data_IF_465750074204
#
_entry.id   IF_465750074204
#
_cell.length_a   1.000
_cell.length_b   1.000
_cell.length_c   1.000
_cell.angle_alpha   90.00
_cell.angle_beta   90.00
_cell.angle_gamma   90.00
#
_symmetry.space_group_name_H-M   'P 1'
#
loop_
_entity.id
_entity.type
_entity.pdbx_description
1 polymer ?
#
# COMPACT_ATOMS: atom_id res chain seq x y z
N UNK A 1 -28.62 61.64 13.31
CA UNK A 1 -27.50 61.55 13.84
C UNK A 1 -27.17 60.33 13.54
N UNK A 2 -26.06 59.70 13.43
CA UNK A 2 -25.22 58.23 13.01
C UNK A 2 -25.83 57.05 13.30
N UNK A 3 -25.61 56.50 12.10
CA UNK A 3 -25.50 54.30 12.05
C UNK A 3 -24.31 54.19 12.98
N UNK A 4 -25.07 53.35 13.68
CA UNK A 4 -23.96 52.14 14.14
C UNK A 4 -24.70 50.62 13.61
N UNK A 5 -23.95 50.08 13.19
CA UNK A 5 -24.34 48.54 12.42
C UNK A 5 -23.18 47.73 13.06
N UNK A 6 -23.80 46.92 13.73
CA UNK A 6 -22.78 45.66 14.66
C UNK A 6 -22.77 44.96 14.27
N UNK A 7 -21.54 44.68 13.35
CA UNK A 7 -20.86 43.56 12.79
C UNK A 7 -20.17 43.02 13.71
N UNK A 8 -21.08 41.98 14.08
CA UNK A 8 -20.51 40.93 14.93
C UNK A 8 -19.85 39.72 13.58
N UNK A 9 -19.02 39.75 13.20
CA UNK A 9 -18.26 38.99 11.81
C UNK A 9 -18.18 37.67 12.94
N UNK A 10 -19.49 36.60 12.40
CA UNK A 10 -19.08 35.28 12.87
C UNK A 10 -17.71 34.72 12.75
N UNK A 11 -17.22 34.50 13.82
CA UNK A 11 -15.80 33.22 13.68
C UNK A 11 -16.57 32.18 13.23
N UNK A 12 -17.03 31.93 11.98
CA UNK A 12 -17.06 30.43 11.33
C UNK A 12 -15.48 29.51 12.10
N UNK A 13 -16.21 28.38 12.62
CA UNK A 13 -14.85 27.65 13.02
C UNK A 13 -13.82 26.91 11.95
N UNK A 14 -12.88 27.38 12.08
CA UNK A 14 -11.86 26.94 10.95
C UNK A 14 -12.30 25.62 10.41
N UNK A 15 -12.77 24.55 11.14
CA UNK A 15 -13.10 23.32 11.35
C UNK A 15 -14.01 23.09 10.10
N UNK A 16 -15.22 24.15 9.67
CA UNK A 16 -15.57 24.06 8.92
C UNK A 16 -15.61 24.55 7.37
N UNK A 17 -13.90 24.87 7.03
CA UNK A 17 -13.47 25.62 6.20
C UNK A 17 -13.18 24.31 5.48
N UNK A 18 -12.09 23.40 6.76
CA UNK A 18 -11.24 22.21 6.20
C UNK A 18 -12.42 21.19 6.03
N UNK A 19 -13.27 21.08 6.30
CA UNK A 19 -14.37 20.17 5.70
C UNK A 19 -15.03 20.90 4.50
N UNK A 20 -15.23 22.00 4.28
CA UNK A 20 -15.26 22.02 2.75
C UNK A 20 -14.36 22.29 2.22
N UNK A 21 -13.48 22.14 2.23
CA UNK A 21 -11.89 22.06 1.15
C UNK A 21 -11.70 20.55 0.98
N UNK A 22 -12.07 19.85 1.97
CA UNK A 22 -11.78 18.53 1.62
C UNK A 22 -13.01 17.97 0.88
N UNK A 23 -14.48 18.37 1.16
CA UNK A 23 -15.97 18.34 0.15
C UNK A 23 -15.82 19.26 -0.91
N UNK A 24 -14.92 20.23 -0.79
CA UNK A 24 -14.84 21.11 -2.20
C UNK A 24 -13.50 20.34 -3.07
N UNK A 25 -12.30 19.75 -2.49
CA UNK A 25 -11.49 18.94 -3.55
C UNK A 25 -12.15 17.37 -3.85
N UNK A 26 -12.83 17.09 -2.75
CA UNK A 26 -13.28 15.32 -3.17
C UNK A 26 -15.25 15.80 -3.01
N UNK A 27 -15.87 16.77 -2.78
CA UNK A 27 -17.40 16.76 -2.66
C UNK A 27 -17.97 17.84 -3.43
N UNK A 28 -17.46 18.41 -4.09
CA UNK A 28 -18.13 19.42 -5.57
C UNK A 28 -18.65 18.70 -6.30
N UNK A 29 -19.98 17.77 -5.86
CA UNK A 29 -20.97 17.34 -7.35
C UNK A 29 -20.65 16.18 -7.87
N UNK A 30 -20.72 15.29 -7.81
CA UNK A 30 -20.64 13.64 -8.55
C UNK A 30 -19.33 13.45 -9.22
N UNK A 31 -17.81 14.16 -9.01
CA UNK A 31 -17.11 14.12 -9.75
C UNK A 31 -15.53 13.14 -10.04
N UNK A 32 -15.80 13.03 -8.15
CA UNK A 32 -14.33 11.96 -7.73
C UNK A 32 -14.34 11.04 -6.86
N UNK A 33 -15.32 10.53 -6.39
CA UNK A 33 -15.56 8.90 -5.83
C UNK A 33 -16.01 7.86 -6.28
N UNK A 34 -15.85 8.69 -7.50
CA UNK A 34 -16.31 7.38 -8.94
C UNK A 34 -15.23 6.98 -9.27
N UNK A 35 -13.87 7.44 -9.03
CA UNK A 35 -12.39 7.13 -10.04
C UNK A 35 -11.42 6.25 -9.16
N UNK A 36 -11.61 6.19 -8.10
CA UNK A 36 -10.61 5.61 -7.34
C UNK A 36 -11.64 4.15 -6.56
N UNK A 37 -12.91 3.74 -6.83
CA UNK A 37 -13.24 2.63 -6.18
C UNK A 37 -13.24 1.42 -6.85
N UNK A 38 -12.39 1.69 -8.11
CA UNK A 38 -12.02 0.61 -8.80
C UNK A 38 -10.64 0.19 -9.37
N UNK A 39 -9.63 0.98 -8.17
CA UNK A 39 -8.12 0.87 -8.88
C UNK A 39 -8.29 -0.99 -7.73
N UNK A 40 -7.69 -2.01 -9.12
CA UNK A 40 -7.68 -3.20 -8.51
C UNK A 40 -6.13 -3.08 -7.98
N UNK A 41 -5.92 -4.28 -7.55
CA UNK A 41 -4.09 -4.62 -6.81
C UNK A 41 -3.57 -4.71 -8.08
N UNK A 42 -2.36 -4.16 -8.13
CA UNK A 42 -1.36 -3.86 -9.10
C UNK A 42 -1.26 -2.87 -10.05
N UNK A 43 -2.77 -1.82 -9.81
CA UNK A 43 -2.88 -0.80 -9.91
C UNK A 43 -1.82 0.56 -9.87
N UNK A 44 -1.96 1.77 -10.73
CA UNK A 44 -1.05 3.02 -10.09
C UNK A 44 -1.52 3.67 -8.81
N UNK A 45 -3.18 3.32 -9.17
CA UNK A 45 -4.17 4.35 -7.83
C UNK A 45 -4.39 3.56 -7.05
N UNK A 46 -4.25 2.02 -6.58
CA UNK A 46 -4.36 1.32 -5.08
C UNK A 46 -4.06 1.82 -3.71
N UNK A 47 -2.35 2.32 -4.20
CA UNK A 47 -2.04 3.20 -3.06
C UNK A 47 -2.63 4.08 -2.89
N UNK A 48 -3.48 4.97 -3.58
CA UNK A 48 -4.35 5.99 -3.24
C UNK A 48 -5.80 5.27 -2.32
N UNK A 49 -5.78 4.08 -2.96
CA UNK A 49 -7.13 3.67 -2.45
C UNK A 49 -6.74 3.00 -0.90
N UNK A 50 -5.63 2.57 -0.69
CA UNK A 50 -5.35 2.11 0.88
C UNK A 50 -4.89 3.45 1.45
N UNK A 51 -4.66 4.36 1.26
CA UNK A 51 -4.33 5.44 1.94
C UNK A 51 -5.92 6.31 2.46
N UNK A 52 -6.57 6.34 1.16
CA UNK A 52 -7.99 6.82 1.43
C UNK A 52 -8.81 5.76 2.42
N UNK A 53 -8.74 4.68 2.13
CA UNK A 53 -9.03 4.09 3.56
C UNK A 53 -8.46 4.18 4.57
N UNK A 54 -6.80 3.92 5.12
CA UNK A 54 -6.61 3.79 6.18
C UNK A 54 -7.29 6.05 6.90
N UNK A 55 -6.99 6.75 6.25
CA UNK A 55 -7.62 8.17 6.74
C UNK A 55 -9.01 8.27 7.02
N UNK A 56 -9.67 7.37 6.31
CA UNK A 56 -11.13 7.36 6.45
C UNK A 56 -11.73 6.51 8.13
N UNK A 57 -10.58 5.55 7.78
CA UNK A 57 -10.61 4.39 9.23
C UNK A 57 -10.33 5.72 10.68
N UNK A 58 -9.44 6.43 10.60
CA UNK A 58 -8.62 7.11 11.43
C UNK A 58 -9.70 8.47 12.01
N UNK A 59 -10.61 8.86 11.06
CA UNK A 59 -11.60 10.34 11.24
C UNK A 59 -12.73 9.04 11.82
N UNK A 60 -13.30 8.05 11.45
CA UNK A 60 -14.52 7.30 12.21
C UNK A 60 -14.22 7.08 13.49
N UNK A 61 -14.47 7.50 14.48
CA UNK A 61 -13.99 7.96 16.19
C UNK A 61 -15.27 6.68 16.90
N UNK A 62 -16.40 6.76 15.84
CA UNK A 62 -16.90 5.73 16.28
C UNK A 62 -16.82 4.41 16.22
N UNK A 63 -17.22 3.75 17.17
CA UNK A 63 -16.57 2.40 17.46
C UNK A 63 -17.70 1.18 16.60
N UNK A 64 -19.02 1.42 16.19
CA UNK A 64 -20.11 0.67 15.77
C UNK A 64 -19.89 1.23 14.55
N UNK A 65 -19.70 2.39 13.80
CA UNK A 65 -19.64 2.56 12.50
C UNK A 65 -17.31 2.23 12.33
N UNK A 66 -16.82 2.30 12.71
CA UNK A 66 -15.27 1.24 12.93
C UNK A 66 -15.22 -0.17 12.34
N UNK A 67 -16.47 -0.71 13.00
CA UNK A 67 -16.95 -2.07 12.71
C UNK A 67 -17.26 -2.22 11.40
N UNK A 68 -18.62 -1.50 10.64
CA UNK A 68 -19.11 -1.37 9.65
C UNK A 68 -18.21 -1.01 9.07
N UNK A 69 -17.01 0.21 8.93
CA UNK A 69 -16.04 0.52 7.95
C UNK A 69 -15.14 -1.18 7.71
N UNK A 70 -14.55 -1.46 8.52
CA UNK A 70 -13.75 -2.55 8.79
C UNK A 70 -14.26 -4.07 8.14
N UNK A 71 -16.08 -3.81 8.35
CA UNK A 71 -16.75 -4.97 7.65
C UNK A 71 -16.35 -4.76 5.67
N UNK A 72 -17.20 -3.71 5.75
CA UNK A 72 -16.95 -2.87 4.18
C UNK A 72 -15.92 -2.97 3.56
N UNK A 73 -14.53 -2.63 3.99
CA UNK A 73 -13.10 -2.94 3.62
C UNK A 73 -12.99 -4.51 2.94
N UNK A 74 -13.25 -5.82 4.26
CA UNK A 74 -13.27 -6.78 3.90
C UNK A 74 -13.78 -7.24 2.78
N UNK A 75 -15.55 -7.21 2.83
CA UNK A 75 -16.03 -7.38 1.72
C UNK A 75 -15.37 -6.63 -0.06
N UNK A 76 -14.84 -5.68 -0.09
CA UNK A 76 -14.32 -4.86 -1.13
C UNK A 76 -13.53 -5.65 -1.35
N UNK A 77 -12.71 -6.08 -0.61
CA UNK A 77 -11.39 -6.78 -0.73
C UNK A 77 -11.84 -8.53 -1.64
N UNK A 78 -12.86 -9.19 -0.90
CA UNK A 78 -13.39 -10.49 -1.65
C UNK A 78 -13.58 -10.04 -2.75
N UNK A 79 -14.49 -9.41 -3.00
CA UNK A 79 -15.16 -8.77 -4.21
C UNK A 79 -13.88 -8.29 -5.56
N UNK A 80 -13.09 -7.84 -5.16
CA UNK A 80 -11.30 -7.31 -6.00
C UNK A 80 -10.71 -8.94 -6.27
N UNK A 81 -11.01 -9.90 -5.51
CA UNK A 81 -10.21 -10.93 -5.60
C UNK A 81 -11.19 -11.77 -6.57
N UNK A 82 -12.67 -11.60 -6.30
CA UNK A 82 -13.94 -12.60 -7.29
C UNK A 82 -13.68 -12.19 -8.77
N UNK A 83 -13.31 -10.38 -8.70
CA UNK A 83 -13.32 -10.03 -10.06
C UNK A 83 -11.95 -10.40 -10.51
N UNK A 84 -10.55 -10.39 -10.14
CA UNK A 84 -9.75 -10.26 -10.66
C UNK A 84 -9.75 -12.21 -11.14
N UNK A 85 -10.03 -13.14 -10.65
CA UNK A 85 -10.24 -14.51 -10.16
C UNK A 85 -11.41 -15.02 -12.15
N UNK A 86 -12.47 -13.75 -11.75
CA UNK A 86 -13.64 -13.59 -13.15
C UNK A 86 -12.71 -13.41 -14.71
N UNK A 87 -12.06 -12.19 -14.03
CA UNK A 87 -11.37 -12.04 -15.60
C UNK A 87 -10.07 -12.55 -15.89
N UNK A 88 -9.25 -13.16 -15.42
CA UNK A 88 -7.85 -13.26 -15.12
C UNK A 88 -7.62 -14.75 -14.98
N UNK A 89 -8.57 -15.69 -14.39
CA UNK A 89 -8.13 -16.81 -13.50
C UNK A 89 -7.30 -16.97 -12.92
N UNK A 90 -6.85 -18.25 -12.00
CA UNK A 90 -5.66 -18.02 -11.03
C UNK A 90 -4.41 -17.70 -11.17
N UNK A 91 -3.78 -17.04 -13.02
CA UNK A 91 -2.94 -16.85 -12.83
C UNK A 91 -3.05 -15.53 -12.69
N UNK A 92 -3.52 -14.74 -12.33
CA UNK A 92 -4.34 -13.19 -12.57
C UNK A 92 -2.89 -12.38 -11.71
N UNK A 93 -2.21 -11.34 -12.25
CA UNK A 93 -1.18 -10.57 -11.16
C UNK A 93 -1.82 -10.15 -10.24
N UNK A 94 -0.82 -10.37 -8.87
CA UNK A 94 -1.02 -10.02 -7.43
C UNK A 94 -2.23 -10.49 -7.12
N UNK A 95 -2.97 -11.99 -7.43
CA UNK A 95 -4.10 -12.12 -6.72
C UNK A 95 -3.59 -13.15 -5.78
N UNK A 96 -2.43 -13.34 -5.35
CA UNK A 96 -1.74 -13.88 -3.85
C UNK A 96 -1.44 -12.52 -2.79
N UNK A 97 -1.24 -11.53 -3.35
CA UNK A 97 -1.08 -10.41 -2.49
C UNK A 97 -2.87 -10.22 -2.05
N UNK A 98 -3.31 -9.92 -3.16
CA UNK A 98 -4.88 -10.08 -3.00
C UNK A 98 -5.41 -10.75 -1.58
N UNK A 99 -5.33 -12.09 -2.20
CA UNK A 99 -5.23 -12.84 -0.78
C UNK A 99 -4.58 -12.76 0.24
N UNK A 100 -3.77 -12.11 0.38
CA UNK A 100 -2.91 -11.95 2.10
C UNK A 100 -3.68 -11.11 2.72
N UNK A 101 -3.88 -9.56 1.60
CA UNK A 101 -4.40 -8.56 2.13
C UNK A 101 -5.77 -9.04 3.00
N UNK A 102 -6.93 -9.74 1.93
CA UNK A 102 -8.20 -10.11 2.85
C UNK A 102 -8.23 -10.71 3.80
N UNK A 103 -7.23 -11.95 4.41
CA UNK A 103 -6.77 -12.36 5.26
C UNK A 103 -6.35 -11.07 6.76
N UNK A 104 -5.60 -10.52 5.98
CA UNK A 104 -5.17 -9.25 7.03
C UNK A 104 -6.43 -8.44 7.48
N UNK A 105 -7.20 -8.05 6.24
CA UNK A 105 -8.22 -7.13 7.08
C UNK A 105 -9.63 -7.83 7.73
N UNK A 106 -9.51 -9.31 7.48
CA UNK A 106 -10.07 -10.27 8.21
C UNK A 106 -9.64 -10.26 9.72
N UNK A 107 -8.51 -10.31 10.03
CA UNK A 107 -7.73 -10.37 11.14
C UNK A 107 -7.94 -9.06 11.75
N UNK A 108 -7.78 -8.18 11.44
CA UNK A 108 -8.13 -6.56 11.91
C UNK A 108 -9.33 -6.34 11.98
N UNK A 109 -10.37 -6.89 11.53
CA UNK A 109 -11.55 -6.58 12.19
C UNK A 109 -11.95 -7.91 13.18
N UNK A 110 -11.57 -9.11 13.06
CA UNK A 110 -11.74 -9.82 13.92
C UNK A 110 -11.19 -9.68 15.61
N UNK A 111 -9.57 -9.11 15.39
CA UNK A 111 -9.03 -8.20 16.49
C UNK A 111 -9.70 -7.15 17.09
N UNK A 112 -10.60 -6.24 16.25
CA UNK A 112 -10.87 -4.96 16.52
C UNK A 112 -12.35 -5.63 17.13
N UNK A 113 -13.51 -6.44 16.88
CA UNK A 113 -14.62 -7.15 17.59
C UNK A 113 -13.83 -7.94 18.92
N UNK A 114 -12.73 -8.31 19.08
CA UNK A 114 -12.54 -9.07 20.33
C UNK A 114 -11.96 -7.67 21.64
N UNK A 115 -11.66 -6.78 21.16
CA UNK A 115 -11.37 -5.60 21.87
C UNK A 115 -12.77 -5.00 21.72
N UNK A 116 -13.86 -4.49 21.25
CA UNK A 116 -15.45 -4.28 21.81
C UNK A 116 -16.24 -5.29 21.59
N UNK A 117 -16.41 -6.11 22.80
CA UNK A 117 -16.95 -7.41 22.89
C UNK A 117 -18.70 -7.18 22.74
N UNK A 118 -18.93 -5.65 23.04
CA UNK A 118 -20.34 -5.29 23.03
C UNK A 118 -20.98 -5.21 21.50
N UNK A 119 -20.16 -5.41 20.22
CA UNK A 119 -20.45 -5.14 18.85
C UNK A 119 -20.75 -6.60 18.41
N UNK A 120 -19.87 -7.48 18.97
CA UNK A 120 -19.60 -8.84 18.49
C UNK A 120 -20.71 -9.65 18.31
N UNK A 121 -21.82 -9.70 19.03
CA UNK A 121 -23.14 -10.75 18.27
C UNK A 121 -23.57 -9.92 17.62
N UNK A 122 -23.60 -8.64 16.87
CA UNK A 122 -23.97 -7.63 15.72
C UNK A 122 -23.35 -8.05 14.19
N UNK A 123 -21.74 -8.12 14.74
CA UNK A 123 -20.93 -8.39 13.55
C UNK A 123 -20.84 -9.81 13.58
N UNK A 124 -21.52 -10.87 14.37
CA UNK A 124 -21.19 -11.96 14.57
C UNK A 124 -21.79 -12.54 13.01
N UNK A 125 -23.05 -12.56 12.38
CA UNK A 125 -23.57 -13.08 11.40
C UNK A 125 -22.50 -12.45 9.70
N UNK A 126 -21.80 -11.72 9.87
CA UNK A 126 -21.46 -10.69 9.10
C UNK A 126 -20.12 -11.48 8.89
N UNK A 127 -19.32 -11.70 10.52
CA UNK A 127 -17.94 -12.65 10.54
C UNK A 127 -18.26 -13.61 9.86
N UNK A 128 -19.20 -14.51 10.29
CA UNK A 128 -19.17 -15.50 9.65
C UNK A 128 -19.64 -16.00 8.67
N UNK A 129 -19.95 -15.41 7.31
CA UNK A 129 -20.40 -15.32 6.09
C UNK A 129 -18.87 -14.76 5.81
N UNK A 130 -18.33 -13.80 5.47
CA UNK A 130 -17.05 -13.68 5.02
C UNK A 130 -15.62 -14.51 6.24
N UNK A 131 -16.26 -15.38 6.94
CA UNK A 131 -15.21 -16.34 7.07
C UNK A 131 -15.48 -17.27 5.65
N UNK A 132 -16.75 -17.90 6.15
CA UNK A 132 -16.79 -18.98 4.69
C UNK A 132 -16.56 -18.92 3.38
N UNK A 133 -16.81 -17.47 3.02
CA UNK A 133 -16.45 -16.83 1.78
C UNK A 133 -15.26 -17.17 1.38
N UNK A 134 -14.29 -16.58 2.27
CA UNK A 134 -12.79 -16.62 2.12
C UNK A 134 -12.17 -18.04 1.98
N UNK A 135 -13.11 -18.90 2.77
CA UNK A 135 -12.41 -20.05 2.75
C UNK A 135 -12.95 -21.36 1.54
N UNK A 136 -14.18 -20.80 1.14
CA UNK A 136 -14.84 -21.13 -0.46
C UNK A 136 -13.71 -20.77 -1.17
N UNK A 137 -13.26 -19.17 -1.22
CA UNK A 137 -12.77 -18.82 -2.35
C UNK A 137 -10.68 -19.45 -2.07
N UNK A 138 -10.53 -20.13 -0.93
CA UNK A 138 -9.12 -20.41 -1.15
C UNK A 138 -9.14 -22.18 -1.89
N UNK A 139 -10.74 -22.58 -1.19
CA UNK A 139 -10.90 -24.21 -1.54
C UNK A 139 -10.63 -24.18 -3.62
N UNK A 140 -11.33 -22.57 -3.45
CA UNK A 140 -11.50 -22.43 -5.11
C UNK A 140 -10.19 -22.30 -5.59
N UNK A 141 -8.92 -21.77 -5.29
CA UNK A 141 -8.11 -21.32 -5.89
C UNK A 141 -7.19 -22.91 -5.73
N UNK A 142 -7.21 -23.97 -4.37
CA UNK A 142 -6.51 -24.82 -4.62
C UNK A 142 -6.78 -25.63 -5.65
N UNK A 143 -8.16 -26.11 -5.64
CA UNK A 143 -9.20 -27.26 -6.65
C UNK A 143 -8.39 -26.79 -8.12
N UNK A 144 -8.45 -25.07 -8.52
CA UNK A 144 -7.60 -24.55 -9.38
C UNK A 144 -6.23 -24.78 -10.03
N UNK A 145 -5.46 -24.59 -8.84
CA UNK A 145 -3.87 -24.82 -8.54
C UNK A 145 -3.91 -26.17 -9.37
N UNK A 146 -4.34 -27.10 -8.44
CA UNK A 146 -3.93 -28.38 -8.56
C UNK A 146 -4.40 -28.93 -9.83
N UNK A 147 -5.42 -28.44 -10.71
CA UNK A 147 -5.96 -28.75 -12.37
C UNK A 147 -4.87 -28.20 -13.10
N UNK A 148 -4.76 -27.18 -12.73
CA UNK A 148 -3.33 -26.67 -14.38
C UNK A 148 -2.05 -27.60 -13.64
N UNK A 149 -1.05 -27.97 -12.47
CA UNK A 149 -0.45 -28.80 -11.62
C UNK A 149 -0.86 -30.09 -13.37
N UNK A 150 -2.17 -31.10 -13.12
CA UNK A 150 -1.99 -32.35 -14.04
C UNK A 150 -2.10 -31.92 -15.78
N UNK A 151 -2.48 -30.45 -15.73
CA UNK A 151 -2.12 -30.60 -17.37
C UNK A 151 -0.97 -30.13 -17.94
N UNK A 152 0.15 -30.09 -17.10
CA UNK A 152 1.97 -30.25 -17.33
C UNK A 152 2.31 -31.31 -17.71
N UNK A 153 1.71 -32.45 -16.77
CA UNK A 153 2.58 -33.60 -16.58
C UNK A 153 2.27 -34.39 -17.98
N UNK A 154 1.34 -34.26 -18.95
CA UNK A 154 0.56 -35.55 -20.10
C UNK A 154 1.35 -34.25 -21.12
N UNK A 155 2.40 -33.60 -21.41
CA UNK A 155 3.27 -32.56 -22.38
C UNK A 155 4.48 -33.58 -22.89
N UNK A 156 5.23 -34.67 -21.88
CA UNK A 156 5.89 -35.71 -22.40
C UNK A 156 5.47 -36.12 -23.79
N UNK A 157 5.56 -35.53 -24.78
CA UNK A 157 5.47 -35.90 -26.52
C UNK A 157 6.67 -36.71 -26.38
N UNK A 158 6.44 -38.20 -26.84
CA UNK A 158 7.71 -38.60 -27.24
C UNK A 158 7.78 -38.11 -28.42
N UNK A 159 9.06 -37.67 -28.61
CA UNK A 159 9.45 -37.75 -29.71
C UNK A 159 10.29 -39.00 -30.98
N UNK A 160 9.18 -39.43 -30.72
CA UNK A 160 8.97 -40.35 -32.01
C UNK A 160 10.48 -39.98 -33.12
N UNK A 161 11.58 -40.27 -32.61
CA UNK A 161 12.27 -41.20 -34.00
C UNK A 161 12.00 -40.46 -35.22
N UNK A 162 12.55 -39.50 -35.35
CA UNK A 162 12.69 -38.93 -36.97
C UNK A 162 14.48 -39.30 -37.22
N UNK A 163 14.58 -40.77 -37.38
CA UNK A 163 15.68 -41.23 -37.98
C UNK A 163 15.55 -40.73 -39.28
N UNK A 164 16.83 -41.01 -39.92
CA UNK A 164 17.44 -40.75 -41.33
C UNK A 164 17.19 -39.11 -42.26
N UNK A 165 18.13 -38.36 -42.79
CA UNK A 165 19.41 -38.58 -43.47
C UNK A 165 19.99 -37.62 -43.76
N UNK A 166 21.48 -38.26 -43.95
CA UNK A 166 22.31 -37.17 -44.96
C UNK A 166 23.42 -36.19 -44.36
N UNK A 167 24.11 -36.63 -44.29
CA UNK A 167 25.59 -36.30 -44.91
C UNK A 167 25.73 -35.00 -45.50
N UNK A 168 26.42 -33.85 -45.11
CA UNK A 168 27.34 -33.32 -45.91
C UNK A 168 28.44 -32.64 -45.36
N UNK A 169 29.43 -33.34 -45.52
CA UNK A 169 30.91 -33.07 -44.76
C UNK A 169 31.30 -31.58 -45.56
N UNK A 170 31.52 -30.63 -45.17
CA UNK A 170 31.77 -29.46 -44.94
C UNK A 170 33.00 -29.30 -44.05
N UNK A 171 34.08 -29.78 -44.33
CA UNK A 171 36.00 -29.32 -43.73
C UNK A 171 35.61 -27.37 -43.63
N UNK A 172 35.96 -27.23 -42.79
CA UNK A 172 36.51 -25.81 -42.24
C UNK A 172 36.86 -25.86 -41.08
N UNK A 173 38.39 -25.61 -41.69
CA UNK A 173 39.58 -25.78 -41.23
C UNK A 173 39.75 -25.20 -39.82
N UNK A 174 40.65 -25.17 -38.87
CA UNK A 174 41.07 -24.60 -37.50
C UNK A 174 41.50 -23.80 -37.41
N UNK A 175 40.48 -22.69 -37.20
CA UNK A 175 41.17 -21.35 -36.64
C UNK A 175 41.25 -21.14 -35.13
N UNK A 176 42.44 -21.44 -34.75
CA UNK A 176 42.64 -21.15 -33.35
C UNK A 176 42.52 -19.64 -33.13
N UNK A 177 41.51 -19.31 -32.45
CA UNK A 177 41.45 -18.30 -31.74
C UNK A 177 41.78 -18.07 -30.24
N UNK A 178 42.65 -18.29 -29.85
CA UNK A 178 43.26 -18.32 -28.62
C UNK A 178 42.88 -16.56 -27.79
N UNK A 179 41.48 -16.31 -27.80
CA UNK A 179 41.23 -14.95 -27.03
C UNK A 179 40.78 -15.42 -25.63
N UNK A 180 41.41 -15.06 -24.85
CA UNK A 180 41.09 -15.50 -23.66
C UNK A 180 39.89 -14.31 -22.64
N UNK A 181 38.81 -14.90 -22.82
CA UNK A 181 37.53 -14.17 -22.12
C UNK A 181 37.91 -14.75 -20.78
N UNK A 182 38.45 -14.02 -20.38
CA UNK A 182 38.30 -13.55 -18.67
C UNK A 182 37.09 -13.33 -18.66
N UNK A 183 35.67 -14.14 -18.10
CA UNK A 183 34.78 -13.53 -17.61
C UNK A 183 34.76 -13.06 -16.38
N UNK A 184 35.17 -11.88 -15.96
CA UNK A 184 35.60 -11.45 -14.42
C UNK A 184 33.73 -11.01 -14.40
N UNK A 185 32.69 -11.26 -14.53
CA UNK A 185 31.21 -10.77 -14.36
C UNK A 185 30.58 -11.62 -13.47
N UNK A 186 31.42 -11.89 -12.27
CA UNK A 186 30.59 -12.52 -11.02
C UNK A 186 30.79 -11.58 -9.38
N UNK A 187 30.65 -10.22 -10.18
CA UNK A 187 31.14 -9.22 -8.39
C UNK A 187 29.73 -8.03 -8.94
N UNK A 188 28.59 -8.18 -10.25
CA UNK A 188 27.47 -6.92 -10.14
C UNK A 188 26.46 -7.82 -9.45
N UNK A 189 26.00 -8.74 -8.58
CA UNK A 189 24.89 -9.16 -8.35
C UNK A 189 24.95 -8.28 -7.03
N UNK A 190 26.12 -8.47 -5.85
CA UNK A 190 26.38 -8.00 -4.23
C UNK A 190 26.36 -6.21 -4.37
N UNK A 191 25.96 -5.71 -5.34
CA UNK A 191 25.72 -4.25 -5.10
C UNK A 191 24.44 -3.68 -5.29
N UNK A 192 23.64 -4.79 -5.89
CA UNK A 192 22.21 -4.39 -6.42
C UNK A 192 21.36 -4.43 -4.98
N UNK A 193 21.75 -5.78 -4.00
CA UNK A 193 20.99 -6.37 -2.51
C UNK A 193 21.20 -5.41 -1.94
N UNK A 194 22.82 -4.95 -1.40
CA UNK A 194 22.90 -3.99 -0.55
C UNK A 194 22.02 -2.51 -1.05
N UNK A 195 22.01 -1.69 -2.06
CA UNK A 195 21.14 -0.96 -2.27
C UNK A 195 20.11 -0.96 -1.81
N UNK A 196 19.50 -2.21 -3.19
CA UNK A 196 18.29 -2.71 -1.92
C UNK A 196 17.54 -2.37 -0.14
N UNK A 197 18.16 -3.26 0.69
CA UNK A 197 18.14 -3.10 1.76
C UNK A 197 18.30 -1.87 2.34
N UNK A 198 19.47 -0.95 1.87
CA UNK A 198 19.82 0.13 2.12
C UNK A 198 18.44 1.33 2.55
N UNK A 199 18.01 1.14 1.12
CA UNK A 199 16.87 2.04 0.64
C UNK A 199 15.52 1.85 1.33
N UNK A 200 15.36 0.11 1.73
CA UNK A 200 14.26 -0.51 2.21
C UNK A 200 14.40 0.11 3.51
N UNK A 201 15.69 0.31 4.40
CA UNK A 201 15.88 0.74 5.51
C UNK A 201 15.50 2.19 6.10
N UNK A 202 16.06 2.87 4.59
CA UNK A 202 15.62 4.90 4.56
C UNK A 202 13.98 5.01 4.90
N UNK A 203 13.36 4.22 3.91
CA UNK A 203 11.64 4.29 3.45
C UNK A 203 11.37 3.85 5.59
N UNK A 204 11.85 3.13 6.27
CA UNK A 204 11.19 2.59 7.38
C UNK A 204 11.68 3.45 8.37
N UNK A 205 12.84 4.01 8.22
CA UNK A 205 13.25 5.08 9.11
C UNK A 205 12.32 6.25 9.35
N UNK A 206 12.50 7.34 7.75
CA UNK A 206 11.22 7.77 8.20
C UNK A 206 9.97 7.57 8.27
N UNK A 207 9.14 6.43 8.24
CA UNK A 207 8.07 6.26 8.83
C UNK A 207 8.33 5.45 9.68
N UNK A 208 8.87 5.74 10.90
CA UNK A 208 9.20 5.36 12.35
C UNK A 208 9.02 6.98 12.91
N UNK A 209 9.77 7.96 12.12
CA UNK A 209 10.07 9.23 12.73
C UNK A 209 8.60 10.09 12.73
N UNK A 210 7.70 9.89 11.51
CA UNK A 210 6.79 10.87 11.52
C UNK A 210 5.89 9.17 12.09
N UNK A 211 5.85 8.62 12.73
CA UNK A 211 4.76 8.05 13.32
C UNK A 211 5.34 8.57 14.87
N UNK A 212 6.35 8.44 15.36
CA UNK A 212 6.71 8.97 16.79
C UNK A 212 6.44 10.83 16.77
N UNK A 213 6.58 11.36 16.04
CA UNK A 213 5.88 12.81 15.64
C UNK A 213 4.59 12.99 15.85
N UNK A 214 3.73 12.01 15.02
CA UNK A 214 2.20 11.98 15.35
C UNK A 214 1.37 11.66 16.58
N UNK A 215 2.65 10.82 17.63
CA UNK A 215 2.07 10.64 19.28
C UNK A 215 2.80 11.67 19.60
N UNK A 216 3.75 12.49 19.53
CA UNK A 216 4.09 13.24 20.16
C UNK A 216 3.11 14.80 19.87
N UNK A 217 2.51 14.97 18.68
CA UNK A 217 1.45 16.11 18.55
C UNK A 217 0.35 15.65 18.85
N UNK A 218 -0.38 14.14 18.83
CA UNK A 218 -1.16 14.15 19.96
C UNK A 218 -1.13 14.60 21.43
N UNK A 219 -0.06 13.56 21.50
CA UNK A 219 0.70 14.13 23.62
C UNK A 219 0.38 15.86 23.64
N UNK A 220 0.77 16.26 23.13
CA UNK A 220 0.81 17.77 23.17
C UNK A 220 0.00 18.95 22.32
N UNK A 221 -1.55 18.05 22.07
CA UNK A 221 -2.17 18.64 21.50
C UNK A 221 -1.92 19.82 20.09
N UNK A 222 -1.05 19.32 19.26
CA UNK A 222 -0.42 20.45 18.03
C UNK A 222 -1.49 19.66 17.51
N UNK A 223 -2.09 20.61 16.39
CA UNK A 223 -2.63 19.97 15.21
C UNK A 223 -1.40 20.68 13.82
N UNK A 224 -1.10 19.00 13.38
CA UNK A 224 0.15 18.97 12.22
C UNK A 224 -0.28 20.40 10.99
N UNK A 225 0.86 20.68 10.88
CA UNK A 225 0.28 21.24 9.17
C UNK A 225 0.23 20.16 8.09
N UNK A 226 -1.15 20.34 7.68
CA UNK A 226 -1.70 19.94 6.98
C UNK A 226 -0.59 19.77 5.21
N UNK A 227 -0.59 20.75 4.98
CA UNK A 227 0.03 21.00 3.30
C UNK A 227 1.45 20.25 4.01
N UNK A 228 2.26 19.71 5.26
CA UNK A 228 3.16 18.81 5.13
C UNK A 228 3.18 17.55 5.64
N UNK A 229 1.82 17.70 6.46
CA UNK A 229 1.35 16.06 6.27
C UNK A 229 0.84 14.96 4.98
N UNK A 230 0.32 15.94 4.10
CA UNK A 230 -0.14 15.67 2.35
C UNK A 230 1.75 15.58 1.44
N UNK A 231 2.17 16.23 1.99
CA UNK A 231 3.67 16.28 1.21
C UNK A 231 4.72 14.65 1.85
N UNK A 232 4.76 14.99 2.97
CA UNK A 232 5.05 13.49 3.52
C UNK A 232 4.96 12.28 2.51
N UNK A 233 2.97 12.24 2.84
CA UNK A 233 2.75 11.27 2.27
C UNK A 233 2.43 10.72 1.38
N UNK A 234 2.97 12.07 0.12
CA UNK A 234 2.97 12.06 -1.71
C UNK A 234 4.40 11.39 -1.35
N UNK A 235 5.61 12.01 -0.75
CA UNK A 235 6.96 11.31 -0.74
C UNK A 235 6.84 10.15 -0.63
N UNK A 236 6.67 9.81 0.37
CA UNK A 236 6.43 7.65 0.57
C UNK A 236 5.74 7.01 -0.40
N UNK A 237 4.90 7.27 -0.98
CA UNK A 237 4.46 6.82 -2.01
C UNK A 237 5.07 6.50 -2.94
N UNK A 238 5.63 7.93 -3.53
CA UNK A 238 6.57 7.56 -4.55
C UNK A 238 8.13 7.45 -4.35
N UNK A 239 8.33 6.96 -2.90
CA UNK A 239 9.71 6.37 -2.68
C UNK A 239 9.27 4.60 -2.50
N UNK A 240 8.28 4.31 -1.80
CA UNK A 240 7.71 2.98 -2.26
C UNK A 240 7.35 2.65 -3.77
N UNK A 241 7.07 3.41 -4.55
CA UNK A 241 6.69 2.98 -5.82
C UNK A 241 7.78 2.79 -6.83
N UNK A 242 8.79 4.06 -6.51
CA UNK A 242 10.15 3.77 -6.85
C UNK A 242 11.02 2.81 -7.15
N UNK A 243 10.91 2.22 -5.42
CA UNK A 243 11.49 1.25 -4.61
C UNK A 243 10.91 -0.48 -5.58
N UNK A 244 9.53 -0.34 -5.47
CA UNK A 244 9.29 -1.33 -6.39
C UNK A 244 9.69 -1.87 -7.85
N UNK A 245 9.51 -0.50 -8.42
CA UNK A 245 10.49 -0.52 -10.03
C UNK A 245 12.00 -0.72 -9.84
N UNK A 246 12.38 -1.34 -8.81
CA UNK A 246 13.96 -0.92 -8.65
C UNK A 246 14.44 0.52 -9.31
N UNK A 247 13.57 1.08 -9.01
CA UNK A 247 14.50 2.58 -9.24
C UNK A 247 15.11 3.59 -7.88
N UNK A 248 16.10 2.78 -7.39
CA UNK A 248 16.47 2.94 -6.02
C UNK A 248 17.61 4.43 -5.98
N UNK A 249 17.72 4.81 -6.78
CA UNK A 249 18.45 6.45 -6.89
C UNK A 249 17.26 7.29 -7.01
N UNK A 250 16.28 6.73 -7.30
CA UNK A 250 14.75 8.12 -7.32
C UNK A 250 14.19 7.84 -5.80
N UNK A 251 14.18 6.85 -4.98
CA UNK A 251 14.03 6.80 -3.95
C UNK A 251 14.58 7.83 -3.07
N UNK A 252 16.06 7.81 -2.66
CA UNK A 252 16.68 8.95 -1.75
C UNK A 252 16.16 10.08 -1.80
N UNK A 253 15.63 10.49 -2.94
CA UNK A 253 15.05 11.65 -3.77
C UNK A 253 13.66 12.06 -3.21
N UNK A 254 13.09 11.06 -2.66
CA UNK A 254 11.84 11.12 -2.42
C UNK A 254 11.93 10.70 -0.89
N UNK A 255 12.59 10.21 -0.13
CA UNK A 255 13.07 10.03 1.15
C UNK A 255 13.27 11.40 1.94
N UNK A 256 14.32 11.99 0.75
CA UNK A 256 15.02 13.65 1.40
C UNK A 256 13.39 14.07 1.60
N UNK A 257 12.63 14.35 0.42
CA UNK A 257 11.46 15.06 0.56
C UNK A 257 10.56 14.60 1.62
N UNK A 258 10.16 13.59 2.38
CA UNK A 258 9.94 12.93 3.07
C UNK A 258 10.35 13.58 4.67
N UNK A 259 11.70 13.35 4.94
CA UNK A 259 12.12 14.09 6.39
C UNK A 259 12.16 15.50 5.45
N UNK A 260 12.16 16.23 4.78
CA UNK A 260 12.41 17.75 5.05
C UNK A 260 10.79 18.30 5.12
N UNK A 261 9.23 17.57 4.83
CA UNK A 261 8.41 17.56 5.59
C UNK A 261 8.10 17.24 6.96
N UNK A 262 9.43 16.19 7.54
CA UNK A 262 9.27 15.88 8.80
C UNK A 262 9.68 17.26 9.72
N UNK A 263 10.63 17.60 8.98
CA UNK A 263 11.86 18.72 9.54
C UNK A 263 10.39 20.13 10.02
N UNK A 264 9.83 20.46 8.43
CA UNK A 264 9.22 21.31 8.74
C UNK A 264 7.52 21.41 9.86
N UNK A 265 7.61 20.05 10.29
CA UNK A 265 6.13 19.38 11.18
C UNK A 265 6.83 19.65 13.19
N UNK A 266 8.21 19.17 12.95
CA UNK A 266 8.72 19.16 14.22
C UNK A 266 8.98 20.39 14.89
N UNK A 267 9.14 21.51 14.76
CA UNK A 267 9.56 22.58 15.41
C UNK A 267 8.20 23.00 16.26
N UNK A 268 6.94 23.10 15.72
CA UNK A 268 5.76 23.40 16.48
C UNK A 268 5.42 22.14 17.67
N UNK A 269 6.20 21.04 17.40
CA UNK A 269 6.10 19.81 18.82
C UNK A 269 7.23 19.71 19.53
N UNK A 270 8.48 20.54 18.82
CA UNK A 270 9.47 20.55 19.80
C UNK A 270 9.50 22.07 20.77
N UNK A 271 8.68 23.06 20.11
CA UNK A 271 8.20 24.20 20.54
C UNK A 271 7.15 23.86 22.18
N UNK A 272 6.71 23.06 21.92
CA UNK A 272 5.33 22.36 22.65
C UNK A 272 6.29 21.46 23.87
N UNK A 273 7.23 20.98 23.37
CA UNK A 273 7.94 19.91 24.14
C UNK A 273 9.03 20.83 25.62
N UNK A 274 9.05 21.77 24.82
CA UNK A 274 9.95 22.66 25.66
C UNK A 274 9.27 23.32 26.66
N UNK A 275 7.96 23.74 26.12
CA UNK A 275 7.12 24.78 26.75
C UNK A 275 6.16 23.75 28.10
N UNK A 276 6.68 22.37 27.79
CA UNK A 276 6.40 21.64 28.81
C UNK A 276 6.93 21.14 29.82
N UNK A 277 8.28 21.93 30.05
CA UNK A 277 9.49 21.91 30.50
C UNK A 277 10.13 20.65 30.32
N UNK A 278 9.76 19.75 29.35
CA UNK A 278 10.92 18.31 28.66
C UNK A 278 11.81 18.82 28.05
N UNK A 279 12.37 19.19 28.59
CA UNK A 279 14.06 19.29 27.56
C UNK A 279 14.48 18.03 27.79
N UNK A 280 15.06 17.49 26.77
CA UNK A 280 16.10 16.30 26.34
C UNK A 280 16.95 16.36 27.34
N UNK A 281 17.25 15.88 28.33
CA UNK A 281 18.86 16.16 28.91
C UNK A 281 19.75 15.00 28.06
N UNK A 282 19.83 15.36 27.34
CA UNK A 282 20.98 15.14 26.08
C UNK A 282 22.87 15.12 27.18
#
# INVERSE_FOLDING_TARGET
MKQTYSNQAGFVPVIIIVIAVVVGFFGGGAGLAIISDSAKPGEALFSVDVIAEKVQEMITFNAEAKADFRTEVVQERLQEIEEMLSEKGIEAPGLQNALSRVNQAMADLEAFLAAHPEFSLQFQESTDELSDRIESLKADHEELEDAFEDEDEDEDFEDEDGEDADDEDGDQEDEDNDDADENDDDDSVSGSTELRVKTQADITEVKADFTELQADAVRFNIVLPAEKVSAYQAAIIQAETAFANGQYAQVEAFVDRAEEAIDGMESPVEEARHNAGEVDND
#
